data_IF_976168756774
#
_entry.id   IF_976168756774
#
_cell.length_a   1.000
_cell.length_b   1.000
_cell.length_c   1.000
_cell.angle_alpha   90.00
_cell.angle_beta   90.00
_cell.angle_gamma   90.00
#
_symmetry.space_group_name_H-M   'P 1'
#
loop_
_entity.id
_entity.type
_entity.pdbx_description
1 polymer ?
#
# COMPACT_ATOMS: atom_id res chain seq x y z
N UNK A 1 3.66 7.08 -24.37
CA UNK A 1 3.96 5.43 -25.03
C UNK A 1 2.74 4.41 -24.37
N UNK A 2 1.62 3.88 -25.13
CA UNK A 2 0.78 2.61 -25.04
C UNK A 2 1.36 1.72 -24.40
N UNK A 3 0.89 0.93 -23.32
CA UNK A 3 1.44 0.01 -22.58
C UNK A 3 0.41 -1.30 -22.17
N UNK A 4 0.16 -1.93 -22.68
CA UNK A 4 -1.77 -2.47 -22.77
C UNK A 4 -2.79 -1.74 -22.59
N UNK A 5 -3.09 -0.90 -23.30
CA UNK A 5 -3.63 0.02 -23.29
C UNK A 5 -3.98 1.04 -22.30
N UNK A 6 -2.91 1.16 -21.81
CA UNK A 6 -2.79 2.15 -20.75
C UNK A 6 -1.89 3.04 -21.47
N UNK A 7 -2.12 4.28 -21.56
CA UNK A 7 -1.07 5.49 -21.92
C UNK A 7 -0.49 5.65 -20.29
N UNK A 8 1.15 4.98 -20.70
CA UNK A 8 1.81 5.67 -19.96
C UNK A 8 2.89 6.66 -19.73
N UNK A 9 3.23 7.75 -19.23
CA UNK A 9 3.58 9.11 -19.24
C UNK A 9 4.33 8.89 -18.01
N UNK A 10 5.39 10.25 -18.24
CA UNK A 10 6.20 10.68 -16.65
C UNK A 10 5.22 11.58 -15.62
N UNK A 11 3.77 12.09 -16.49
CA UNK A 11 3.40 12.90 -15.29
C UNK A 11 1.86 11.52 -14.46
N UNK A 12 2.06 10.89 -15.52
CA UNK A 12 0.35 9.94 -14.63
C UNK A 12 0.89 8.81 -13.83
N UNK A 13 2.17 8.65 -14.02
CA UNK A 13 3.05 7.15 -13.29
C UNK A 13 1.97 7.34 -11.95
N UNK A 14 2.37 8.27 -11.09
CA UNK A 14 1.43 8.74 -9.82
C UNK A 14 0.15 8.27 -9.59
N UNK A 15 -0.50 8.09 -10.91
CA UNK A 15 -2.15 7.90 -11.00
C UNK A 15 -2.46 6.29 -10.95
N UNK A 16 -1.40 5.66 -12.14
CA UNK A 16 -1.56 4.11 -11.98
C UNK A 16 -1.60 3.51 -10.51
N UNK A 17 -2.47 2.57 -10.86
CA UNK A 17 -2.19 1.43 -9.58
C UNK A 17 -1.07 0.83 -9.39
N UNK A 18 -0.72 0.33 -8.28
CA UNK A 18 0.79 -0.66 -8.18
C UNK A 18 0.61 -1.85 -9.00
N UNK A 19 -0.43 -2.56 -9.31
CA UNK A 19 -0.41 -3.93 -10.02
C UNK A 19 -0.55 -3.49 -10.83
N UNK A 20 -1.50 -2.80 -12.01
CA UNK A 20 -0.60 -2.08 -13.11
C UNK A 20 0.51 -1.50 -13.21
N UNK A 21 1.08 -0.68 -12.67
CA UNK A 21 2.78 -0.57 -12.67
C UNK A 21 3.23 -1.59 -12.99
N UNK A 22 3.12 -2.57 -11.88
CA UNK A 22 3.90 -4.24 -12.14
C UNK A 22 3.74 -5.05 -13.67
N UNK A 23 2.61 -4.82 -14.00
CA UNK A 23 2.19 -5.29 -14.72
C UNK A 23 2.85 -4.58 -16.17
N UNK A 24 2.98 -3.08 -16.22
CA UNK A 24 3.42 -2.58 -17.36
C UNK A 24 4.43 -2.70 -17.56
N UNK A 25 5.34 -2.78 -16.08
CA UNK A 25 7.25 -2.99 -16.00
C UNK A 25 7.53 -4.23 -16.55
N UNK A 26 6.58 -5.72 -16.41
CA UNK A 26 6.84 -6.77 -16.97
C UNK A 26 7.00 -7.14 -18.78
N UNK A 27 5.50 -6.23 -18.87
CA UNK A 27 5.35 -5.87 -20.56
C UNK A 27 6.49 -5.35 -20.94
N UNK A 28 7.17 -4.55 -20.31
CA UNK A 28 8.31 -3.41 -20.85
C UNK A 28 9.59 -4.41 -21.18
N UNK A 29 9.53 -4.92 -19.81
CA UNK A 29 10.53 -6.42 -19.85
C UNK A 29 10.46 -6.72 -20.94
N UNK A 30 9.46 -7.62 -21.02
CA UNK A 30 9.37 -8.69 -22.12
C UNK A 30 10.07 -8.19 -23.45
N UNK A 31 9.27 -6.89 -23.87
CA UNK A 31 9.35 -6.10 -25.52
C UNK A 31 11.16 -5.83 -25.50
N UNK A 32 11.34 -5.31 -23.94
CA UNK A 32 13.70 -4.85 -23.96
C UNK A 32 14.24 -6.33 -24.34
N UNK A 33 13.58 -7.23 -23.95
CA UNK A 33 14.52 -8.47 -24.28
C UNK A 33 14.37 -9.41 -25.73
N UNK A 34 12.95 -9.16 -26.17
CA UNK A 34 12.49 -9.24 -27.76
C UNK A 34 13.14 -8.21 -28.69
N UNK A 35 14.00 -7.18 -27.99
CA UNK A 35 14.48 -5.75 -28.68
C UNK A 35 13.56 -5.09 -29.81
N UNK A 36 11.82 -5.34 -29.11
CA UNK A 36 11.15 -4.70 -29.90
C UNK A 36 11.19 -3.24 -29.30
N UNK A 37 10.47 -2.63 -30.61
CA UNK A 37 10.27 -1.06 -30.27
C UNK A 37 11.56 -0.26 -29.91
N UNK A 38 11.40 0.96 -29.22
CA UNK A 38 12.77 1.42 -28.51
C UNK A 38 13.08 0.97 -27.29
N UNK A 39 14.00 0.03 -27.30
CA UNK A 39 14.78 -0.36 -26.19
C UNK A 39 15.06 0.76 -25.10
N UNK A 40 15.77 1.70 -25.64
CA UNK A 40 16.55 3.36 -24.59
C UNK A 40 15.16 3.65 -24.07
N UNK A 41 14.20 4.21 -24.53
CA UNK A 41 13.07 4.84 -24.24
C UNK A 41 12.17 4.28 -22.99
N UNK A 42 11.90 2.53 -23.46
CA UNK A 42 11.54 1.45 -22.41
C UNK A 42 12.68 1.13 -21.38
N UNK A 43 13.88 0.80 -21.71
CA UNK A 43 14.71 1.16 -20.23
C UNK A 43 14.36 2.24 -19.39
N UNK A 44 14.66 3.43 -20.11
CA UNK A 44 13.97 4.62 -18.95
C UNK A 44 13.36 4.50 -18.34
N UNK A 45 11.83 3.89 -18.85
CA UNK A 45 10.03 4.57 -18.69
C UNK A 45 10.58 3.13 -17.14
N UNK A 46 11.23 2.01 -17.43
CA UNK A 46 11.31 0.92 -16.48
C UNK A 46 11.76 1.05 -15.02
N UNK A 47 12.82 2.10 -15.62
CA UNK A 47 13.56 2.81 -14.06
C UNK A 47 12.62 3.93 -13.32
N UNK A 48 11.37 4.88 -14.31
CA UNK A 48 10.27 5.74 -13.35
C UNK A 48 9.64 4.80 -13.05
N UNK A 49 9.19 3.73 -13.26
CA UNK A 49 7.94 2.83 -12.87
C UNK A 49 8.35 1.81 -11.62
N UNK A 50 9.96 1.71 -11.71
CA UNK A 50 10.17 1.02 -10.50
C UNK A 50 10.68 1.94 -9.67
N UNK A 51 10.43 3.20 -9.41
CA UNK A 51 10.79 4.46 -8.59
C UNK A 51 9.56 4.75 -8.10
N UNK A 52 8.08 4.10 -8.84
CA UNK A 52 7.06 4.89 -8.00
C UNK A 52 6.60 3.56 -7.58
N UNK A 53 6.49 2.40 -8.37
CA UNK A 53 6.47 0.78 -7.45
C UNK A 53 7.13 1.02 -5.77
N UNK A 54 8.61 1.44 -5.73
CA UNK A 54 9.04 1.34 -4.56
C UNK A 54 8.51 2.64 -3.39
N UNK A 55 8.12 3.88 -3.87
CA UNK A 55 6.86 4.87 -3.25
C UNK A 55 6.24 4.63 -3.03
N UNK A 56 5.17 3.65 -3.79
CA UNK A 56 3.75 3.22 -3.09
C UNK A 56 3.65 1.87 -2.15
N UNK A 57 4.82 0.75 -2.30
CA UNK A 57 4.75 0.42 -1.81
C UNK A 57 5.56 0.62 0.13
N UNK A 58 6.22 1.71 -0.06
CA UNK A 58 6.94 2.71 1.35
C UNK A 58 5.23 3.06 1.64
N UNK A 59 4.61 3.99 1.46
CA UNK A 59 3.47 4.73 1.47
C UNK A 59 2.18 3.15 1.98
N UNK A 60 2.19 2.38 1.39
CA UNK A 60 0.94 0.87 2.01
C UNK A 60 1.67 0.64 2.73
N UNK A 61 3.01 0.66 3.47
CA UNK A 61 3.16 0.12 4.44
C UNK A 61 3.65 1.10 5.50
N UNK A 62 3.48 2.67 5.55
CA UNK A 62 3.44 3.26 6.34
C UNK A 62 1.79 3.19 6.91
N UNK A 63 1.24 3.07 6.14
CA UNK A 63 -0.71 3.03 6.37
C UNK A 63 -1.11 1.88 6.94
N UNK A 64 -0.83 1.07 6.48
CA UNK A 64 -0.77 -0.89 7.50
C UNK A 64 -0.25 -0.38 8.80
N UNK A 65 0.94 0.67 9.12
CA UNK A 65 1.47 0.55 10.29
C UNK A 65 0.62 1.57 10.89
N UNK A 66 0.46 2.46 10.24
CA UNK A 66 -0.65 3.36 10.99
C UNK A 66 -2.00 2.66 11.23
N UNK A 67 -2.49 1.63 10.75
CA UNK A 67 -3.65 1.15 10.40
C UNK A 67 -3.42 0.32 12.31
N UNK A 68 -2.74 -0.39 12.13
CA UNK A 68 -2.19 -1.50 13.25
C UNK A 68 -2.51 -0.52 14.82
N UNK A 69 -1.64 0.26 14.57
CA UNK A 69 -1.61 1.28 15.71
C UNK A 69 -2.29 1.83 16.14
N UNK A 70 -3.60 2.53 15.29
CA UNK A 70 -4.96 3.04 15.81
C UNK A 70 -5.92 1.94 16.04
N UNK A 71 -5.77 0.54 15.61
CA UNK A 71 -6.62 -0.95 16.07
C UNK A 71 -5.79 -0.65 17.22
N UNK A 72 -4.53 -1.05 17.62
CA UNK A 72 -3.84 -1.25 19.71
C UNK A 72 -4.59 -0.17 20.32
N UNK A 73 -4.73 1.08 19.65
CA UNK A 73 -4.92 1.98 20.96
C UNK A 73 -6.50 2.04 20.71
N UNK A 74 -7.11 1.55 19.98
CA UNK A 74 -8.45 1.59 20.30
C UNK A 74 -8.85 0.37 21.46
N UNK A 75 -8.01 -0.69 21.27
CA UNK A 75 -8.02 -2.05 22.18
C UNK A 75 -7.70 -1.65 23.70
N UNK A 76 -6.98 -0.79 24.10
CA UNK A 76 -6.51 -0.19 24.55
C UNK A 76 -7.67 0.48 25.51
N UNK A 77 -7.88 1.22 25.24
CA UNK A 77 -9.35 2.47 25.60
C UNK A 77 -10.08 1.55 25.85
N UNK A 78 -10.52 0.22 24.86
CA UNK A 78 -11.75 -0.43 25.71
C UNK A 78 -11.51 -1.12 26.75
N UNK A 79 -10.03 -1.33 27.33
CA UNK A 79 -9.66 -2.21 28.03
C UNK A 79 -9.49 -0.97 29.31
N UNK A 80 -9.32 -0.09 29.20
CA UNK A 80 -9.32 1.15 30.01
C UNK A 80 -10.88 1.49 30.94
N UNK A 81 -12.21 1.59 30.26
CA UNK A 81 -13.26 1.80 29.88
C UNK A 81 -13.59 0.71 30.70
N UNK A 82 -13.44 -0.57 30.70
CA UNK A 82 -13.76 -1.69 30.96
C UNK A 82 -13.77 -1.92 32.61
N UNK A 83 -11.77 -1.50 32.98
CA UNK A 83 -11.21 -1.10 34.34
C UNK A 83 -11.70 -0.33 35.07
N UNK A 84 -12.29 0.56 34.40
CA UNK A 84 -12.76 1.76 34.99
C UNK A 84 -14.66 1.84 35.46
N UNK A 85 -15.18 0.70 35.24
CA UNK A 85 -15.98 0.46 35.73
C UNK A 85 -16.69 0.14 37.31
N UNK A 86 -17.14 0.61 37.73
CA UNK A 86 -17.00 0.41 39.67
C UNK A 86 -17.69 -0.86 39.59
N UNK A 87 -16.77 -1.43 40.41
CA UNK A 87 -17.18 -2.91 40.85
C UNK A 87 -18.41 -2.92 41.60
N UNK A 88 -19.23 -3.70 41.14
CA UNK A 88 -21.21 -3.94 41.70
C UNK A 88 -20.65 -4.75 43.15
N UNK A 89 -21.23 -4.05 44.50
CA UNK A 89 -21.17 -4.21 45.29
C UNK A 89 -21.51 -5.49 45.31
N UNK A 90 -20.63 -6.30 46.29
CA UNK A 90 -20.87 -7.70 46.36
C UNK A 90 -22.32 -7.84 47.02
N UNK A 91 -23.30 -9.01 46.79
CA UNK A 91 -24.54 -9.18 47.56
C UNK A 91 -24.12 -9.01 49.10
N UNK A 92 -24.99 -8.48 50.05
CA UNK A 92 -24.52 -8.36 51.16
C UNK A 92 -25.13 -9.72 52.05
N UNK A 93 -24.20 -10.28 52.28
CA UNK A 93 -24.50 -12.01 52.99
C UNK A 93 -25.24 -11.32 54.24
N UNK A 94 -26.80 -11.74 54.33
CA UNK A 94 -27.36 -11.86 55.26
C UNK A 94 -26.97 -13.10 56.17
N UNK A 95 -26.91 -12.41 57.08
CA UNK A 95 -26.57 -13.16 58.31
C UNK A 95 -27.99 -13.39 59.16
#
# INVERSE_FOLDING_TARGET
MIVKGIEVERHNLSSIGLSSLRDIQATLAHNVGQLWGDVTEEKLLMKLISIEIKRKVKVENINLVAKKQTEKTIKNWDTIERQSEPLKPLPRSEY
#
